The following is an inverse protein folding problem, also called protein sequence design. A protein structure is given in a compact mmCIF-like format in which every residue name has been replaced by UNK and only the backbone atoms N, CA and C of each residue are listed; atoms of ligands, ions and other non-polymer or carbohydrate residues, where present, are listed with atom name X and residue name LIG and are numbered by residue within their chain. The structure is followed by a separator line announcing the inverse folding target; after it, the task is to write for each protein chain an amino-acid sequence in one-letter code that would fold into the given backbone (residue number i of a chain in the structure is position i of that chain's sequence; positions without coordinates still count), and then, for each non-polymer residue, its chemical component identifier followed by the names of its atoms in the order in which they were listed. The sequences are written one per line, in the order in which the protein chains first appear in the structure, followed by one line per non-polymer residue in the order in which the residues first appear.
data_IF_074248935540
#
_entry.id   IF_074248935540
#
_cell.length_a   1.000
_cell.length_b   1.000
_cell.length_c   1.000
_cell.angle_alpha   90.00
_cell.angle_beta   90.00
_cell.angle_gamma   90.00
#
_symmetry.space_group_name_H-M   'P 1'
#
loop_
_entity.id
_entity.type
_entity.pdbx_description
1 polymer ?
#
# COMPACT_ATOMS: atom_id res chain seq x y z
N UNK A 1 -15.53 8.57 -17.94
CA UNK A 1 -14.08 7.48 -17.65
C UNK A 1 -13.08 8.33 -17.50
N UNK A 2 -12.26 7.66 -16.58
CA UNK A 2 -11.09 8.36 -15.76
C UNK A 2 -10.06 7.75 -17.25
N UNK A 3 -9.46 8.29 -17.90
CA UNK A 3 -8.17 7.74 -19.05
C UNK A 3 -7.38 7.60 -18.34
N UNK A 4 -6.36 6.55 -18.20
CA UNK A 4 -5.60 5.99 -17.37
C UNK A 4 -4.22 5.01 -17.78
N UNK A 5 -3.31 5.69 -18.00
CA UNK A 5 -1.99 5.61 -18.34
C UNK A 5 -1.01 4.74 -17.23
N UNK A 6 -0.38 3.54 -17.61
CA UNK A 6 0.27 2.81 -16.46
C UNK A 6 1.67 2.08 -17.13
N UNK A 7 2.78 3.14 -16.06
CA UNK A 7 4.14 3.00 -16.55
C UNK A 7 4.69 1.73 -15.56
N UNK A 8 5.72 0.80 -16.29
CA UNK A 8 6.05 -0.26 -15.59
C UNK A 8 5.21 -1.85 -15.57
N UNK A 9 4.10 -1.65 -16.87
CA UNK A 9 3.23 -2.43 -16.58
C UNK A 9 3.23 -3.89 -16.23
N UNK A 10 4.68 -4.28 -16.21
CA UNK A 10 4.57 -6.07 -16.00
C UNK A 10 5.53 -6.95 -14.67
N UNK A 11 5.27 -5.74 -13.71
CA UNK A 11 5.51 -5.93 -12.06
C UNK A 11 4.18 -6.55 -11.59
N UNK A 12 4.17 -7.41 -10.44
CA UNK A 12 2.86 -7.75 -9.62
C UNK A 12 2.35 -6.36 -9.43
N UNK A 13 2.31 -5.31 -8.86
CA UNK A 13 1.43 -4.21 -8.38
C UNK A 13 1.24 -4.11 -10.12
N UNK A 14 1.32 -3.75 -10.88
CA UNK A 14 0.67 -3.78 -11.81
C UNK A 14 -0.63 -4.41 -12.67
N UNK A 15 0.18 -5.53 -12.45
CA UNK A 15 -0.94 -7.21 -12.87
C UNK A 15 -2.16 -6.40 -11.70
N UNK A 16 -2.08 -6.42 -10.78
CA UNK A 16 -3.14 -5.84 -9.55
C UNK A 16 -3.70 -4.68 -10.04
N UNK A 17 -3.44 -3.90 -10.67
CA UNK A 17 -4.14 -2.54 -10.48
C UNK A 17 -4.86 -2.82 -12.12
N UNK A 18 -3.99 -3.57 -12.84
CA UNK A 18 -4.62 -3.99 -14.13
C UNK A 18 -6.18 -4.47 -13.83
N UNK A 19 -5.85 -5.68 -13.43
CA UNK A 19 -7.11 -6.29 -12.73
C UNK A 19 -8.62 -5.66 -11.99
N UNK A 20 -7.75 -4.54 -11.32
CA UNK A 20 -8.78 -3.87 -10.54
C UNK A 20 -9.28 -2.94 -11.56
N UNK A 21 -8.64 -2.35 -12.46
CA UNK A 21 -9.27 -0.77 -13.33
C UNK A 21 -10.29 -1.57 -14.17
N UNK A 22 -9.96 -3.00 -14.91
CA UNK A 22 -10.34 -3.64 -16.18
C UNK A 22 -12.08 -3.75 -15.37
N UNK A 23 -12.02 -3.90 -14.12
CA UNK A 23 -13.71 -3.78 -13.35
C UNK A 23 -14.27 -2.66 -12.77
N UNK A 24 -13.15 -1.52 -13.05
CA UNK A 24 -13.78 -0.47 -12.22
C UNK A 24 -14.48 0.54 -13.48
N UNK A 25 -16.18 1.10 -13.07
CA UNK A 25 -17.06 1.35 -13.78
C UNK A 25 -16.82 2.66 -14.47
N UNK A 26 -15.85 3.10 -13.52
CA UNK A 26 -15.00 4.85 -13.83
C UNK A 26 -14.26 4.74 -14.48
N UNK A 27 -13.31 3.86 -14.69
CA UNK A 27 -11.95 3.93 -15.51
C UNK A 27 -11.94 3.37 -16.42
N UNK A 28 -10.82 3.73 -17.19
CA UNK A 28 -10.64 2.56 -18.69
C UNK A 28 -9.10 2.90 -18.94
N UNK A 29 -8.66 1.77 -18.98
CA UNK A 29 -6.70 1.90 -19.28
C UNK A 29 -6.83 2.32 -20.98
N UNK A 30 -6.05 3.30 -20.96
CA UNK A 30 -5.69 3.78 -22.04
C UNK A 30 -4.30 3.32 -22.72
N UNK A 31 -3.40 3.19 -22.10
CA UNK A 31 -2.21 2.30 -22.40
C UNK A 31 -1.24 1.42 -21.29
N UNK A 32 -0.75 0.73 -21.62
CA UNK A 32 0.46 0.00 -20.31
C UNK A 32 1.54 0.17 -21.11
N UNK A 33 2.42 0.90 -20.64
CA UNK A 33 3.77 0.63 -20.81
C UNK A 33 4.42 -0.20 -20.25
N UNK A 34 5.20 -1.03 -21.11
CA UNK A 34 6.48 -1.76 -20.58
C UNK A 34 7.49 -1.84 -22.03
N UNK A 35 8.90 -1.37 -22.01
CA UNK A 35 9.54 -1.16 -22.90
C UNK A 35 9.92 -2.52 -23.00
N UNK A 36 10.24 -4.13 -22.29
CA UNK A 36 10.86 -5.23 -22.41
C UNK A 36 9.83 -5.69 -23.18
N UNK A 37 8.15 -5.25 -23.47
CA UNK A 37 7.02 -6.46 -23.57
C UNK A 37 6.34 -5.98 -24.49
N UNK A 38 6.50 -4.55 -25.09
CA UNK A 38 6.06 -3.80 -26.40
C UNK A 38 5.76 -5.17 -27.21
N UNK A 39 4.38 -4.42 -28.05
CA UNK A 39 3.67 -5.76 -28.59
C UNK A 39 3.17 -7.11 -27.85
N UNK A 40 3.75 -7.73 -26.83
CA UNK A 40 3.02 -8.85 -26.60
C UNK A 40 1.56 -8.54 -25.99
N UNK A 41 1.22 -9.06 -25.68
CA UNK A 41 -0.08 -9.35 -25.15
C UNK A 41 0.00 -8.86 -23.78
N UNK A 42 -1.32 -8.10 -22.84
CA UNK A 42 -0.80 -7.89 -21.87
C UNK A 42 -0.86 -9.83 -20.55
N UNK A 43 -1.60 -10.35 -20.72
CA UNK A 43 -1.89 -11.94 -20.71
C UNK A 43 -0.83 -12.68 -20.56
N UNK A 44 0.15 -12.70 -22.07
CA UNK A 44 1.53 -13.26 -21.76
C UNK A 44 2.43 -13.00 -20.60
N UNK A 45 2.07 -11.95 -19.47
CA UNK A 45 2.52 -11.69 -18.72
C UNK A 45 1.87 -11.97 -17.20
N UNK A 46 0.63 -11.43 -17.18
CA UNK A 46 -0.32 -11.65 -16.44
C UNK A 46 -1.60 -12.26 -16.93
N UNK A 47 -1.22 -13.61 -16.77
CA UNK A 47 -1.50 -14.82 -17.03
C UNK A 47 -3.40 -15.09 -16.54
N UNK A 48 -2.95 -14.99 -15.25
CA UNK A 48 -4.25 -14.53 -14.60
C UNK A 48 -5.26 -13.90 -15.10
N UNK A 49 -5.26 -13.05 -15.93
CA UNK A 49 -5.97 -11.94 -16.86
C UNK A 49 -6.58 -12.48 -17.86
N UNK A 50 -6.37 -13.55 -18.43
CA UNK A 50 -6.52 -14.56 -19.54
C UNK A 50 -8.51 -14.47 -20.10
N UNK A 51 -8.92 -14.07 -20.89
CA UNK A 51 -10.31 -13.81 -21.12
C UNK A 51 -10.94 -12.18 -20.71
N UNK A 52 -10.14 -11.80 -19.61
CA UNK A 52 -10.35 -10.58 -19.23
C UNK A 52 -10.24 -9.35 -20.10
N UNK A 53 -9.09 -9.60 -20.75
CA UNK A 53 -8.37 -8.11 -21.72
C UNK A 53 -7.91 -8.73 -22.96
N UNK A 54 -7.97 -8.04 -24.09
CA UNK A 54 -6.76 -7.89 -25.43
C UNK A 54 -6.00 -6.99 -25.66
N UNK A 55 -5.75 -6.24 -23.87
CA UNK A 55 -4.55 -5.03 -24.07
C UNK A 55 -3.41 -5.69 -24.52
N UNK A 56 -2.59 -4.86 -25.35
CA UNK A 56 -1.64 -5.12 -25.31
C UNK A 56 -0.45 -4.25 -24.92
N UNK A 57 1.23 -4.21 -24.77
CA UNK A 57 2.04 -3.63 -23.86
C UNK A 57 2.21 -2.73 -24.79
N UNK A 58 2.73 -1.13 -24.62
CA UNK A 58 3.38 -0.54 -25.66
C UNK A 58 4.76 -0.02 -25.16
N UNK A 59 5.37 0.33 -25.75
CA UNK A 59 6.53 1.46 -25.50
C UNK A 59 6.17 2.80 -25.97
N UNK A 60 5.61 3.13 -26.51
CA UNK A 60 4.99 4.60 -26.93
C UNK A 60 3.77 5.13 -25.13
N UNK A 61 4.13 6.54 -25.27
CA UNK A 61 4.04 7.42 -24.55
C UNK A 61 2.57 8.05 -24.69
N UNK A 62 1.38 8.07 -24.89
CA UNK A 62 0.23 9.24 -25.46
C UNK A 62 0.13 9.62 -24.01
N UNK A 63 0.93 10.37 -23.20
CA UNK A 63 0.41 11.31 -21.83
C UNK A 63 -0.17 12.49 -22.61
N UNK A 64 -0.78 12.93 -23.86
CA UNK A 64 -1.87 13.90 -23.76
C UNK A 64 -3.64 13.71 -23.96
N UNK A 65 -3.08 12.36 -23.66
CA UNK A 65 -5.03 11.01 -24.03
C UNK A 65 -5.18 10.39 -22.37
N UNK A 66 -4.52 11.02 -21.40
CA UNK A 66 -4.66 10.62 -19.78
C UNK A 66 -5.18 12.05 -19.45
N UNK A 67 -6.03 11.44 -18.13
CA UNK A 67 -6.62 12.11 -16.92
C UNK A 67 -5.38 11.79 -15.88
N UNK A 68 -5.23 10.08 -15.93
CA UNK A 68 -4.22 9.77 -14.47
C UNK A 68 -3.11 8.75 -15.25
N UNK A 69 -1.81 9.34 -14.62
CA UNK A 69 -0.50 8.19 -14.66
C UNK A 69 -0.18 7.56 -13.55
N UNK A 70 -0.39 6.10 -13.61
CA UNK A 70 0.45 5.61 -12.70
C UNK A 70 1.13 5.25 -12.97
N UNK A 71 2.32 5.32 -12.14
CA UNK A 71 3.76 4.50 -12.25
C UNK A 71 4.08 3.45 -11.16
N UNK A 72 4.63 2.48 -11.69
CA UNK A 72 4.24 0.49 -11.12
C UNK A 72 5.80 0.51 -11.17
N UNK A 73 6.98 0.96 -11.42
CA UNK A 73 8.35 1.02 -11.78
C UNK A 73 9.65 0.61 -10.67
N UNK A 74 9.74 0.45 -10.74
CA UNK A 74 11.37 -0.04 -9.56
C UNK A 74 11.32 1.15 -9.10
N UNK A 75 12.21 1.43 -7.49
CA UNK A 75 12.94 2.43 -6.88
C UNK A 75 13.91 3.30 -8.03
N UNK A 76 13.59 4.26 -8.22
CA UNK A 76 14.33 5.20 -8.35
C UNK A 76 14.08 5.78 -9.91
N UNK A 77 13.23 4.63 -10.46
CA UNK A 77 12.92 5.12 -12.12
C UNK A 77 12.14 6.10 -12.10
N UNK A 78 10.76 6.17 -11.52
CA UNK A 78 9.84 7.43 -11.44
C UNK A 78 10.32 8.59 -11.50
N UNK A 79 10.92 8.98 -10.48
CA UNK A 79 12.24 10.22 -10.57
C UNK A 79 12.97 10.18 -11.79
N UNK A 80 13.90 9.27 -12.34
CA UNK A 80 14.26 9.32 -13.84
C UNK A 80 13.42 9.50 -15.27
N UNK A 81 11.99 9.07 -14.61
CA UNK A 81 10.85 9.13 -15.65
C UNK A 81 10.62 10.80 -15.69
N UNK A 82 10.38 11.43 -14.90
CA UNK A 82 9.84 12.75 -14.29
C UNK A 82 10.84 13.99 -14.60
N UNK A 83 12.38 13.55 -14.73
CA UNK A 83 13.37 14.29 -15.03
C UNK A 83 13.84 14.48 -16.74
N UNK A 84 13.40 13.47 -17.39
CA UNK A 84 13.17 12.71 -18.82
C UNK A 84 12.34 12.99 -19.70
N UNK A 85 11.05 13.07 -18.98
CA UNK A 85 9.75 13.51 -19.81
C UNK A 85 8.83 14.92 -18.82
N UNK A 86 8.40 15.18 -19.92
CA UNK A 86 7.03 16.36 -19.23
C UNK A 86 6.08 15.45 -19.63
N UNK A 87 5.44 15.27 -18.25
CA UNK A 87 4.00 15.00 -18.25
C UNK A 87 3.39 16.27 -18.24
N UNK A 88 2.25 16.22 -18.97
CA UNK A 88 1.18 17.51 -18.99
C UNK A 88 0.88 17.91 -17.79
N UNK A 89 -0.09 19.16 -17.40
CA UNK A 89 -0.02 19.83 -16.14
C UNK A 89 -1.80 19.45 -15.32
N UNK A 90 -2.62 18.87 -16.59
CA UNK A 90 -3.92 18.40 -16.43
C UNK A 90 -3.88 16.82 -15.85
N UNK A 91 -2.96 16.59 -16.17
CA UNK A 91 -2.64 14.56 -15.70
C UNK A 91 -2.03 14.43 -14.26
N UNK A 92 -2.93 14.27 -13.39
CA UNK A 92 -2.67 13.43 -12.35
C UNK A 92 -1.91 12.55 -12.26
N UNK A 93 -1.49 12.63 -11.05
CA UNK A 93 -0.12 10.82 -11.19
C UNK A 93 -0.16 10.66 -9.20
N UNK A 94 -0.12 9.29 -9.91
CA UNK A 94 -0.45 8.04 -8.68
C UNK A 94 1.00 7.21 -8.67
N UNK A 95 2.35 7.10 -7.92
CA UNK A 95 3.60 6.99 -7.84
C UNK A 95 3.47 5.77 -6.31
N UNK A 96 3.74 4.73 -7.05
CA UNK A 96 3.93 3.22 -6.40
C UNK A 96 5.24 3.05 -5.79
N UNK A 97 6.42 3.92 -6.59
CA UNK A 97 7.53 3.64 -5.90
C UNK A 97 7.98 3.89 -4.48
N UNK A 98 9.01 4.20 -3.84
CA UNK A 98 9.54 5.37 -3.10
C UNK A 98 10.16 6.55 -3.12
N UNK A 99 10.09 6.84 -4.59
CA UNK A 99 10.97 7.66 -4.62
C UNK A 99 10.57 9.19 -4.32
N UNK A 100 9.29 9.34 -4.18
CA UNK A 100 8.35 10.60 -3.66
C UNK A 100 7.75 10.24 -1.91
N UNK A 101 7.64 9.78 -1.61
CA UNK A 101 6.97 9.31 -0.34
C UNK A 101 7.53 10.26 0.96
N UNK A 102 8.77 10.68 1.18
CA UNK A 102 8.91 11.83 2.32
C UNK A 102 8.97 12.78 1.46
N UNK A 103 8.39 13.79 2.45
CA UNK A 103 8.07 15.12 1.99
C UNK A 103 9.55 15.90 2.10
N UNK A 104 9.11 16.81 0.92
CA UNK A 104 10.69 17.61 0.45
C UNK A 104 10.11 19.08 -0.26
N UNK A 105 10.28 20.16 0.00
CA UNK A 105 9.96 20.98 -1.07
C UNK A 105 10.64 20.78 -2.38
N UNK A 106 11.19 19.98 -2.72
CA UNK A 106 11.72 19.49 -3.90
C UNK A 106 10.30 18.92 -4.47
N UNK A 107 9.16 18.93 -4.41
CA UNK A 107 8.21 18.17 -4.84
C UNK A 107 6.60 18.23 -4.19
N UNK A 108 5.71 18.34 -5.22
CA UNK A 108 4.46 18.33 -4.48
C UNK A 108 3.39 17.03 -4.16
N UNK A 109 4.18 15.87 -4.24
CA UNK A 109 3.52 14.52 -3.53
C UNK A 109 3.11 14.67 -2.46
N UNK A 110 2.22 14.56 -2.42
CA UNK A 110 1.49 14.34 -1.29
C UNK A 110 1.09 12.48 -0.93
N UNK A 111 1.89 12.27 0.38
CA UNK A 111 1.55 11.25 0.58
C UNK A 111 0.16 10.19 1.26
N UNK A 112 -0.28 9.22 -0.09
CA UNK A 112 -1.23 8.61 -0.35
C UNK A 112 -1.61 7.28 0.75
N UNK A 113 -1.87 8.11 1.64
CA UNK A 113 -2.56 7.38 3.02
C UNK A 113 -4.05 7.85 3.22
N UNK A 114 -5.31 7.22 2.93
CA UNK A 114 -6.22 8.28 3.13
C UNK A 114 -6.75 8.03 4.73
N UNK A 115 -6.03 7.30 5.44
CA UNK A 115 -6.56 7.59 6.83
C UNK A 115 -5.79 8.59 7.60
N UNK A 116 -4.66 8.83 6.82
CA UNK A 116 -4.35 9.85 7.35
C UNK A 116 -4.40 11.74 6.79
N UNK A 117 -4.33 11.04 5.41
CA UNK A 117 -4.12 12.49 4.40
C UNK A 117 -5.61 12.76 3.37
N UNK A 118 -6.42 12.16 3.99
CA UNK A 118 -8.15 12.34 2.70
C UNK A 118 -8.46 13.68 2.66
N UNK A 119 -7.78 14.56 3.47
CA UNK A 119 -8.06 16.04 2.80
C UNK A 119 -7.34 16.59 2.01
N UNK A 120 -6.26 16.26 2.12
CA UNK A 120 -4.87 16.33 1.13
C UNK A 120 -5.06 15.96 -0.27
N UNK A 121 -5.26 14.79 -0.06
CA UNK A 121 -5.35 13.51 -1.36
C UNK A 121 -6.52 14.39 -2.14
N UNK A 122 -7.69 14.64 -1.97
CA UNK A 122 -8.79 15.13 -2.37
C UNK A 122 -8.13 16.32 -3.27
N UNK A 123 -7.66 17.09 -2.93
CA UNK A 123 -6.85 18.23 -3.60
C UNK A 123 -5.53 18.52 -3.87
N UNK A 124 -5.12 17.06 -4.05
CA UNK A 124 -3.61 16.72 -4.43
C UNK A 124 -3.96 16.65 -6.39
N UNK A 125 -2.29 17.04 -6.89
CA UNK A 125 -1.52 16.77 -8.26
C UNK A 125 -1.53 15.22 -8.44
N UNK A 126 -0.63 14.93 -7.11
CA UNK A 126 0.51 13.94 -7.41
C UNK A 126 0.53 13.40 -5.89
N UNK A 127 0.27 11.89 -6.14
CA UNK A 127 0.22 11.15 -5.01
C UNK A 127 1.77 9.94 -4.73
N UNK A 128 2.14 9.86 -3.38
CA UNK A 128 2.72 9.09 -3.29
C UNK A 128 2.25 8.04 -2.78
N UNK A 129 2.08 6.56 -3.25
CA UNK A 129 1.65 5.59 -2.53
C UNK A 129 2.47 4.96 -1.46
N UNK A 130 1.44 4.84 -0.50
CA UNK A 130 2.29 4.22 0.57
C UNK A 130 3.09 2.96 0.24
N UNK A 131 4.79 2.58 1.32
CA UNK A 131 4.96 0.95 1.22
C UNK A 131 3.92 0.37 2.13
N UNK A 132 3.74 -1.13 1.78
CA UNK A 132 2.75 -1.72 2.17
C UNK A 132 3.43 -2.21 3.36
N UNK A 133 4.47 -2.25 4.41
CA UNK A 133 4.78 -2.41 5.76
C UNK A 133 3.87 -1.15 6.18
N UNK A 134 4.61 -0.28 5.74
CA UNK A 134 4.15 1.35 6.17
C UNK A 134 2.81 1.36 6.77
N UNK A 135 1.90 1.35 5.32
CA UNK A 135 0.41 1.05 5.32
C UNK A 135 0.05 0.15 6.62
N UNK A 136 0.77 -1.30 6.86
CA UNK A 136 -0.08 -2.07 7.62
C UNK A 136 0.42 -1.35 9.32
N UNK A 137 2.30 -1.07 9.70
CA UNK A 137 1.88 -0.28 10.98
C UNK A 137 1.10 0.99 11.00
N UNK A 138 1.22 2.37 9.87
CA UNK A 138 0.96 2.87 10.42
C UNK A 138 -0.35 2.88 10.80
N UNK A 139 -1.49 1.66 10.11
CA UNK A 139 -2.86 1.46 10.31
C UNK A 139 -3.02 1.12 11.46
N UNK A 140 -1.96 0.37 12.33
CA UNK A 140 -2.28 -0.14 13.69
C UNK A 140 -1.59 1.26 14.72
N UNK A 141 -1.15 1.81 14.34
CA UNK A 141 -0.95 2.93 15.62
C UNK A 141 -0.93 4.50 15.52
N UNK A 142 -1.79 4.76 14.34
CA UNK A 142 -2.30 6.19 13.90
C UNK A 142 -3.33 6.78 14.94
N UNK A 143 -4.35 5.80 15.49
CA UNK A 143 -5.37 6.73 16.64
C UNK A 143 -4.18 6.64 17.66
N UNK A 144 -3.60 6.01 18.34
CA UNK A 144 -3.14 6.63 19.60
C UNK A 144 -1.76 7.60 19.16
N UNK A 145 -1.12 7.75 18.04
CA UNK A 145 -0.37 8.79 17.39
C UNK A 145 -1.32 10.19 17.53
N UNK A 146 -2.26 9.90 17.28
CA UNK A 146 -3.81 11.48 17.25
C UNK A 146 -4.04 11.83 18.82
N UNK A 147 -3.66 10.89 19.22
CA UNK A 147 -4.43 10.57 20.77
C UNK A 147 -3.22 11.21 21.95
N UNK A 148 -1.70 11.33 21.27
CA UNK A 148 -0.26 11.69 21.77
C UNK A 148 0.14 10.61 22.93
N UNK A 149 -0.21 8.75 22.59
CA UNK A 149 -0.13 8.44 23.46
C UNK A 149 1.29 7.52 22.81
N UNK A 150 1.78 7.78 21.87
CA UNK A 150 2.81 7.27 21.54
C UNK A 150 3.99 7.78 22.77
N UNK A 151 4.26 7.12 23.45
CA UNK A 151 5.25 7.39 24.59
C UNK A 151 6.81 6.56 24.85
N UNK A 152 6.53 5.22 24.27
CA UNK A 152 7.55 4.73 24.62
C UNK A 152 7.82 3.97 22.95
N UNK A 153 8.91 3.28 23.12
CA UNK A 153 9.39 2.45 21.96
C UNK A 153 8.43 1.65 21.38
N UNK A 154 8.02 1.17 20.06
CA UNK A 154 7.47 0.28 19.14
C UNK A 154 7.69 -0.87 19.02
N UNK A 155 7.48 -2.08 19.24
CA UNK A 155 8.13 -3.07 18.84
C UNK A 155 7.34 -3.72 18.06
N UNK A 156 7.86 -4.18 16.30
CA UNK A 156 7.13 -4.52 15.58
C UNK A 156 7.49 -5.22 15.10
N UNK A 157 6.94 -6.97 14.47
CA UNK A 157 6.98 -8.10 14.15
C UNK A 157 6.10 -8.20 12.96
N UNK A 158 6.42 -7.97 11.90
CA UNK A 158 5.91 -8.36 10.31
C UNK A 158 6.00 -9.35 9.68
N UNK A 159 5.37 -9.96 9.29
CA UNK A 159 5.83 -11.15 8.55
C UNK A 159 4.80 -11.42 6.80
N UNK A 160 5.46 -10.86 6.04
CA UNK A 160 5.03 -11.03 4.31
C UNK A 160 4.96 -11.70 3.53
N UNK A 161 4.31 -11.95 2.97
CA UNK A 161 4.34 -12.83 1.74
C UNK A 161 5.55 -12.47 1.07
N UNK A 162 5.67 -13.59 -0.43
CA UNK A 162 6.96 -13.49 -1.04
C UNK A 162 6.91 -12.42 -2.16
N UNK A 163 5.61 -12.22 -2.64
CA UNK A 163 5.25 -11.21 -3.76
C UNK A 163 5.80 -9.36 -3.61
N UNK A 164 6.01 -9.32 -1.83
CA UNK A 164 6.31 -7.92 -1.46
C UNK A 164 7.94 -8.15 -2.15
N UNK A 165 8.73 -8.67 -3.17
CA UNK A 165 9.67 -8.69 -3.07
C UNK A 165 9.88 -8.31 -4.66
N UNK A 166 9.06 -8.04 -5.26
CA UNK A 166 8.91 -8.29 -6.84
C UNK A 166 8.77 -9.13 -7.76
N UNK A 167 8.90 -8.91 -8.88
CA UNK A 167 9.12 -10.06 -10.05
C UNK A 167 10.33 -10.74 -10.16
N UNK A 168 11.38 -9.43 -10.30
CA UNK A 168 12.84 -9.83 -10.58
C UNK A 168 12.94 -11.10 -9.77
N UNK A 169 13.85 -12.24 -10.02
CA UNK A 169 14.29 -13.51 -9.18
C UNK A 169 15.40 -13.07 -8.62
N UNK A 170 15.50 -13.87 -7.45
CA UNK A 170 16.81 -13.63 -6.45
C UNK A 170 16.99 -14.80 -5.75
N UNK A 171 18.39 -15.09 -5.15
CA UNK A 171 18.48 -16.20 -4.34
C UNK A 171 17.54 -16.58 -2.92
N UNK A 172 16.81 -15.01 -2.49
CA UNK A 172 16.03 -15.55 -1.29
C UNK A 172 14.36 -15.57 -1.99
N UNK A 173 14.18 -15.37 -3.14
CA UNK A 173 13.07 -15.60 -3.54
C UNK A 173 12.68 -16.86 -4.18
N UNK A 174 14.09 -17.82 -4.65
CA UNK A 174 13.82 -19.23 -5.49
C UNK A 174 13.23 -20.37 -4.62
N UNK A 175 12.09 -20.98 -5.62
CA UNK A 175 11.48 -22.09 -4.65
C UNK A 175 12.15 -22.48 -3.77
N UNK A 176 13.47 -23.60 -4.37
CA UNK A 176 14.15 -24.64 -2.72
C UNK A 176 14.24 -23.52 -1.76
N UNK A 177 14.81 -22.54 -2.04
CA UNK A 177 15.10 -21.36 -0.65
C UNK A 177 13.46 -21.01 -0.35
N UNK A 178 12.66 -20.77 -0.73
CA UNK A 178 11.44 -20.02 0.47
C UNK A 178 10.42 -20.75 0.42
N UNK A 179 10.24 -22.22 -0.04
CA UNK A 179 9.21 -23.34 0.45
C UNK A 179 9.80 -24.12 1.67
N UNK A 180 8.87 -23.96 2.75
CA UNK A 180 8.64 -24.47 3.84
C UNK A 180 10.22 -23.56 5.09
N UNK A 181 10.04 -22.06 4.48
CA UNK A 181 11.49 -20.97 5.14
C UNK A 181 10.74 -20.01 5.59
N UNK A 182 11.41 -19.24 6.39
CA UNK A 182 11.26 -18.33 7.36
C UNK A 182 12.60 -17.46 7.75
N UNK A 183 12.18 -16.23 7.11
CA UNK A 183 13.78 -15.81 7.61
C UNK A 183 13.44 -14.23 7.70
N UNK A 184 14.27 -13.27 8.46
CA UNK A 184 14.35 -12.07 8.63
C UNK A 184 14.92 -11.22 7.24
N UNK A 185 14.82 -9.80 7.34
CA UNK A 185 15.25 -9.41 6.48
C UNK A 185 15.46 -7.53 6.87
N UNK A 186 16.76 -6.80 6.72
CA UNK A 186 17.07 -5.31 6.92
C UNK A 186 15.76 -5.14 8.62
N UNK A 187 16.12 -6.25 9.32
CA UNK A 187 15.68 -5.92 10.47
C UNK A 187 16.55 -3.97 11.05
N UNK A 188 15.57 -3.31 11.58
CA UNK A 188 15.64 -1.82 12.05
C UNK A 188 16.24 -0.83 11.16
N UNK A 189 16.44 -1.21 9.80
CA UNK A 189 16.91 -0.54 8.94
C UNK A 189 16.12 -0.60 7.49
N UNK A 190 14.82 -0.79 7.56
CA UNK A 190 14.23 -0.78 6.63
C UNK A 190 13.64 0.47 6.11
N UNK A 191 13.45 0.45 5.11
CA UNK A 191 13.33 1.99 4.13
C UNK A 191 11.49 2.29 4.49
N UNK A 192 10.93 1.80 5.25
CA UNK A 192 9.53 1.87 5.39
C UNK A 192 9.45 2.57 6.90
N UNK A 193 10.88 2.82 7.54
CA UNK A 193 10.75 3.02 8.47
C UNK A 193 10.48 4.61 8.71
N UNK A 194 11.42 5.13 7.18
CA UNK A 194 11.20 6.94 7.21
C UNK A 194 9.78 7.29 7.10
N UNK A 195 8.54 6.10 6.08
CA UNK A 195 7.56 6.42 5.95
C UNK A 195 6.80 6.34 7.33
N UNK A 196 6.91 5.66 7.98
CA UNK A 196 6.40 5.63 9.58
C UNK A 196 6.81 7.12 10.36
N UNK A 197 7.43 7.32 10.73
CA UNK A 197 8.43 7.94 10.92
C UNK A 197 7.99 9.50 10.79
N UNK A 198 7.61 9.88 9.98
CA UNK A 198 6.91 11.00 9.29
C UNK A 198 5.82 11.37 9.14
N UNK A 199 4.65 9.97 9.42
CA UNK A 199 3.36 9.94 9.85
C UNK A 199 3.32 10.22 10.99
N UNK A 200 3.62 9.31 12.06
CA UNK A 200 3.38 9.35 13.23
C UNK A 200 4.07 11.25 13.95
N UNK A 201 5.08 11.89 13.39
CA UNK A 201 5.49 12.68 13.76
C UNK A 201 4.02 13.78 13.00
N UNK A 202 3.61 13.53 11.95
CA UNK A 202 2.41 14.50 11.78
C UNK A 202 1.45 14.62 12.75
N UNK A 203 1.27 13.43 13.52
CA UNK A 203 0.02 13.58 14.26
C UNK A 203 0.51 13.83 15.88
N UNK A 204 2.00 13.21 16.12
CA UNK A 204 2.30 13.24 17.61
C UNK A 204 3.86 13.88 17.10
N UNK A 205 3.71 15.74 17.23
CA UNK A 205 5.30 16.16 17.04
C UNK A 205 6.24 15.47 17.83
N UNK A 206 5.63 15.60 19.14
CA UNK A 206 6.64 15.13 20.60
C UNK A 206 7.08 13.75 19.92
N UNK A 207 6.27 13.20 18.78
CA UNK A 207 7.27 11.50 18.87
C UNK A 207 8.74 11.37 18.19
N UNK A 208 8.90 10.86 19.48
CA UNK A 208 10.81 10.88 19.29
C UNK A 208 11.31 9.31 19.26
N UNK A 209 10.36 8.12 20.07
CA UNK A 209 10.26 6.54 20.79
C UNK A 209 11.16 6.58 19.31
N UNK A 210 11.37 4.88 19.38
CA UNK A 210 12.04 4.26 18.18
C UNK A 210 10.92 3.02 17.94
N UNK A 211 10.92 3.11 16.56
CA UNK A 211 10.64 2.00 15.66
C UNK A 211 11.25 0.75 15.55
N UNK A 212 11.00 -0.47 16.77
CA UNK A 212 11.73 -1.43 16.41
C UNK A 212 11.24 -2.22 15.70
N UNK A 213 11.69 -2.21 14.55
CA UNK A 213 10.93 -2.95 13.11
C UNK A 213 11.70 -4.12 13.04
N UNK A 214 11.11 -5.55 12.87
CA UNK A 214 11.79 -6.59 12.35
C UNK A 214 10.95 -7.16 11.45
N UNK A 215 11.09 -6.76 10.19
CA UNK A 215 10.64 -7.78 8.83
C UNK A 215 10.85 -9.36 8.84
N UNK A 216 10.04 -9.68 8.76
CA UNK A 216 9.70 -11.19 8.51
C UNK A 216 9.42 -12.07 7.00
N UNK A 217 10.21 -12.66 5.81
CA UNK A 217 9.30 -13.02 4.90
C UNK A 217 8.73 -14.35 4.98
N UNK A 218 7.39 -14.36 4.79
CA UNK A 218 6.90 -15.75 5.22
C UNK A 218 6.85 -17.10 4.09
N UNK A 219 6.41 -18.10 4.05
CA UNK A 219 6.32 -19.16 3.43
C UNK A 219 4.92 -19.24 3.15
N UNK A 220 4.63 -18.05 1.92
CA UNK A 220 3.47 -17.92 1.46
C UNK A 220 3.74 -16.76 0.45
N UNK A 221 2.55 -16.33 -0.73
CA UNK A 221 2.63 -15.28 -1.34
C UNK A 221 2.03 -13.78 -1.22
N UNK A 222 1.05 -13.70 -0.56
CA UNK A 222 0.63 -12.66 -0.60
C UNK A 222 -0.12 -12.36 0.77
N UNK A 223 0.06 -11.25 1.58
CA UNK A 223 -0.36 -10.68 2.92
C UNK A 223 0.72 -10.31 3.82
N UNK A 224 0.43 -10.03 4.44
CA UNK A 224 0.99 -9.00 5.65
C UNK A 224 0.24 -9.07 7.27
N UNK A 225 1.20 -9.90 8.00
CA UNK A 225 0.56 -9.99 9.44
C UNK A 225 1.56 -9.49 10.06
N UNK A 226 1.16 -8.35 10.95
CA UNK A 226 2.04 -7.63 11.38
C UNK A 226 1.89 -7.77 13.22
N UNK A 227 2.48 -7.78 14.01
CA UNK A 227 2.12 -7.32 15.70
C UNK A 227 2.79 -6.57 15.95
N UNK A 228 2.15 -5.24 17.05
CA UNK A 228 3.23 -4.29 16.95
C UNK A 228 2.81 -4.03 18.93
N UNK A 229 3.40 -3.94 19.72
CA UNK A 229 3.41 -3.60 21.00
C UNK A 229 3.97 -2.88 21.77
N UNK A 230 3.84 -2.08 22.46
CA UNK A 230 3.87 -1.29 23.52
C UNK A 230 3.62 -0.99 24.79
N UNK A 231 4.03 -0.08 25.61
CA UNK A 231 3.36 -0.03 27.32
C UNK A 231 2.65 0.97 26.65
N UNK A 232 1.21 0.77 27.38
CA UNK A 232 -0.08 1.65 27.80
C UNK A 232 -1.24 1.40 28.69
N UNK A 233 -1.25 2.54 29.66
CA UNK A 233 -1.29 2.56 30.81
C UNK A 233 -3.08 2.49 30.89
N UNK A 234 -3.69 2.87 29.61
CA UNK A 234 -5.14 3.27 29.39
C UNK A 234 -5.69 1.61 29.39
N UNK A 235 -7.20 2.08 29.83
CA UNK A 235 -8.02 0.17 30.07
C UNK A 235 -8.28 0.12 28.51
N UNK A 236 -8.13 -1.05 27.94
CA UNK A 236 -8.52 -1.69 26.87
C UNK A 236 -10.10 -1.27 25.80
N UNK A 237 -10.91 -1.14 26.62
CA UNK A 237 -12.10 -0.66 26.30
C UNK A 237 -12.32 1.38 26.14
N UNK A 238 -11.37 1.54 26.58
CA UNK A 238 -11.18 3.11 26.37
C UNK A 238 -10.08 3.38 24.73
N UNK A 239 -9.12 1.93 24.46
CA UNK A 239 -8.11 1.79 23.41
C UNK A 239 -9.45 1.59 22.39
N UNK A 240 -9.92 0.65 22.73
CA UNK A 240 -11.08 0.37 21.41
C UNK A 240 -11.86 0.95 20.95
N UNK A 241 -12.64 2.28 21.57
CA UNK A 241 -13.34 3.55 21.71
C UNK A 241 -12.08 4.22 20.77
N UNK A 242 -11.45 4.86 21.40
CA UNK A 242 -10.34 5.63 20.39
C UNK A 242 -10.04 4.91 18.90
N UNK A 243 -9.99 3.57 18.23
CA UNK A 243 -10.18 3.12 17.15
C UNK A 243 -11.20 3.32 16.61
N UNK A 244 -11.87 2.45 17.57
CA UNK A 244 -13.37 2.87 16.25
C UNK A 244 -13.64 4.48 16.11
N UNK A 245 -13.55 4.99 16.80
CA UNK A 245 -14.01 6.30 16.71
C UNK A 245 -12.59 7.31 15.45
N UNK A 246 -11.56 6.24 15.77
CA UNK A 246 -10.98 7.04 14.54
C UNK A 246 -10.79 6.36 13.04
N UNK A 247 -11.46 5.73 13.33
CA UNK A 247 -12.10 4.36 11.84
C UNK A 247 -12.72 4.51 11.35
N UNK A 248 -13.86 5.33 12.34
CA UNK A 248 -15.95 4.87 11.64
C UNK A 248 -15.92 5.69 10.61
N UNK A 249 -15.27 6.95 9.68
CA UNK A 249 -15.19 7.09 8.23
C UNK A 249 -14.22 6.24 7.78
N UNK A 250 -13.41 5.70 7.74
CA UNK A 250 -12.65 5.00 6.93
C UNK A 250 -13.37 3.70 6.29
N UNK A 251 -13.17 3.60 4.56
CA UNK A 251 -14.46 2.35 4.22
C UNK A 251 -13.71 1.19 4.39
N UNK A 252 -12.44 0.74 4.69
CA UNK A 252 -11.31 -0.38 4.59
C UNK A 252 -10.66 -0.79 6.03
N UNK A 253 -10.53 -0.15 6.88
CA UNK A 253 -10.22 -0.40 8.30
C UNK A 253 -11.24 -0.20 9.26
N UNK A 254 -11.06 -1.79 10.33
CA UNK A 254 -12.08 -2.72 10.55
C UNK A 254 -11.52 -2.79 11.86
N UNK A 255 -12.04 -3.03 12.97
CA UNK A 255 -11.84 -2.99 14.07
C UNK A 255 -12.50 -4.67 14.39
N UNK A 256 -11.72 -5.81 14.91
CA UNK A 256 -12.43 -7.31 15.42
C UNK A 256 -12.35 -7.56 16.77
N UNK A 257 -13.29 -8.18 17.16
CA UNK A 257 -12.87 -8.58 18.58
C UNK A 257 -12.33 -9.83 19.27
N UNK A 258 -12.25 -10.65 17.59
CA UNK A 258 -11.93 -12.00 17.29
C UNK A 258 -10.40 -12.06 16.63
N UNK A 259 -9.63 -12.74 17.36
CA UNK A 259 -8.05 -12.70 17.02
C UNK A 259 -8.27 -12.94 15.43
N UNK A 260 -7.79 -12.30 14.56
CA UNK A 260 -8.35 -12.43 12.97
C UNK A 260 -6.66 -13.85 12.46
N UNK A 261 -7.35 -14.16 11.24
CA UNK A 261 -6.22 -14.43 10.39
C UNK A 261 -6.05 -13.60 9.02
N UNK A 262 -4.61 -14.16 8.48
CA UNK A 262 -4.36 -13.59 7.22
C UNK A 262 -4.87 -13.74 6.17
N UNK A 263 -6.11 -14.88 5.50
CA UNK A 263 -7.09 -15.13 4.78
C UNK A 263 -8.21 -14.68 4.69
N UNK A 264 -8.15 -13.73 5.52
CA UNK A 264 -9.75 -12.67 6.13
C UNK A 264 -9.02 -11.37 4.65
N UNK A 265 -7.88 -11.36 4.34
CA UNK A 265 -8.05 -9.92 3.94
C UNK A 265 -6.55 -10.26 2.69
N UNK A 266 -6.29 -11.20 2.78
CA UNK A 266 -5.97 -11.44 1.40
C UNK A 266 -7.17 -11.26 0.20
N UNK A 267 -6.29 -10.64 -0.82
CA UNK A 267 -7.41 -10.16 -2.24
C UNK A 267 -8.39 -9.25 -2.18
N UNK A 268 -7.93 -8.69 -1.06
CA UNK A 268 -9.27 -7.37 -0.67
C UNK A 268 -8.11 -6.18 -0.28
N UNK A 269 -8.87 -4.92 -0.38
CA UNK A 269 -8.14 -3.76 0.21
C UNK A 269 -8.53 -3.61 1.54
N UNK A 270 -9.16 -4.59 2.52
CA UNK A 270 -8.99 -4.56 3.94
C UNK A 270 -8.03 -4.22 5.25
N UNK A 271 -8.02 -3.68 5.54
CA UNK A 271 -7.49 -3.60 6.82
C UNK A 271 -7.89 -4.07 8.35
N UNK A 272 -7.75 -5.11 8.51
CA UNK A 272 -7.74 -5.79 10.45
C UNK A 272 -7.12 -5.41 10.98
N UNK A 273 -7.44 -4.79 11.95
CA UNK A 273 -6.94 -4.50 13.40
C UNK A 273 -7.58 -5.46 14.40
N UNK A 274 -6.91 -6.08 15.28
CA UNK A 274 -7.43 -6.44 16.52
C UNK A 274 -6.44 -6.35 17.78
N UNK A 275 -6.56 -5.74 18.98
CA UNK A 275 -6.25 -5.30 20.09
C UNK A 275 -6.39 -6.00 21.08
N UNK A 276 -5.81 -6.39 21.87
CA UNK A 276 -5.15 -7.30 23.06
C UNK A 276 -4.85 -6.74 23.96
N UNK A 277 -4.50 -6.65 25.40
CA UNK A 277 -3.76 -5.83 26.42
C UNK A 277 -3.94 -7.40 27.73
N UNK A 278 -2.11 -6.78 27.97
CA UNK A 278 -1.93 -7.70 29.32
C UNK A 278 -1.21 -6.99 29.86
N UNK A 279 -1.35 -6.50 31.32
CA UNK A 279 -1.28 -5.12 32.43
C UNK A 279 -1.27 -4.36 31.47
N UNK A 280 0.24 -3.60 31.70
CA UNK A 280 0.77 -2.35 31.08
C UNK A 280 1.36 -2.85 30.12
N UNK A 281 0.82 -3.94 28.89
CA UNK A 281 1.04 -4.17 27.49
C UNK A 281 0.13 -4.27 26.10
N UNK A 282 -0.13 -3.06 25.62
CA UNK A 282 -0.94 -3.21 24.21
C UNK A 282 0.18 -4.02 23.30
N UNK A 283 -0.49 -5.05 22.36
CA UNK A 283 -0.34 -5.47 21.64
C UNK A 283 -1.69 -5.13 20.34
N UNK A 284 -1.06 -4.71 19.38
CA UNK A 284 -2.10 -4.47 18.06
C UNK A 284 -2.07 -5.13 16.94
N UNK A 285 -2.30 -6.18 16.28
CA UNK A 285 -2.33 -7.33 15.30
C UNK A 285 -3.36 -6.25 14.06
N UNK A 286 -2.51 -6.04 13.30
CA UNK A 286 -2.74 -5.39 12.25
C UNK A 286 -2.75 -6.70 10.39
N UNK A 287 -3.25 -6.47 9.31
CA UNK A 287 -2.97 -7.67 8.81
C UNK A 287 -3.84 -6.63 7.41
N UNK A 288 -2.72 -6.68 6.32
CA UNK A 288 -3.20 -6.76 4.84
C UNK A 288 -3.37 -7.63 4.01
N UNK A 289 -3.57 -7.18 2.56
CA UNK A 289 -2.78 -7.81 1.12
C UNK A 289 -1.89 -6.83 0.84
N UNK A 290 -0.60 -7.05 0.67
CA UNK A 290 0.33 -6.57 0.67
C UNK A 290 0.65 -5.76 -0.46
N UNK A 291 -0.09 -6.63 -1.76
CA UNK A 291 -0.47 -5.93 -3.49
C UNK A 291 -1.66 -5.17 -3.39
N UNK A 292 -2.77 -5.18 -2.65
CA UNK A 292 -3.85 -4.69 -3.06
C UNK A 292 -4.17 -3.24 -1.08
N UNK A 293 -4.29 -3.12 -0.79
CA UNK A 293 -4.23 -2.78 0.90
C UNK A 293 -2.55 -1.95 0.85
N UNK A 294 -1.72 -2.49 0.91
CA UNK A 294 -0.85 -2.32 0.67
C UNK A 294 0.10 -1.47 -0.84
N UNK A 295 -0.82 -1.70 -1.25
CA UNK A 295 -0.10 -1.00 -3.37
C UNK A 295 -1.07 -1.17 -4.07
N UNK A 296 -1.63 -1.37 -5.12
CA UNK A 296 -2.75 -1.18 -5.89
C UNK A 296 -4.19 -0.99 -5.64
N UNK A 297 -4.66 -1.91 -4.58
CA UNK A 297 -6.28 -1.18 -4.10
C UNK A 297 -5.77 -0.06 -3.28
N UNK A 298 -5.02 0.20 -2.72
CA UNK A 298 -4.60 1.73 -1.88
C UNK A 298 -4.46 3.05 -3.32
N UNK A 299 -3.58 2.72 -3.94
CA UNK A 299 -3.76 3.19 -5.52
C UNK A 299 -5.23 3.66 -5.76
N UNK A 300 -5.75 2.48 -6.05
CA UNK A 300 -7.31 2.75 -6.60
C UNK A 300 -8.12 3.61 -5.72
N UNK A 301 -8.03 3.16 -4.41
CA UNK A 301 -8.27 4.25 -3.24
C UNK A 301 -8.25 5.64 -3.25
N UNK A 302 -6.92 5.58 -3.71
CA UNK A 302 -6.40 7.36 -3.55
C UNK A 302 -7.19 8.16 -5.31
N UNK A 303 -6.81 6.91 -6.50
CA UNK A 303 -7.60 7.72 -7.28
C UNK A 303 -9.35 7.78 -7.82
N UNK A 304 -9.97 7.27 -6.46
CA UNK A 304 -11.29 7.39 -6.26
C UNK A 304 -11.51 8.81 -5.44
N UNK A 305 -10.75 9.33 -4.62
CA UNK A 305 -10.42 9.97 -3.98
C UNK A 305 -10.17 11.64 -4.46
N UNK A 306 -9.20 11.10 -5.21
CA UNK A 306 -8.35 12.56 -6.59
C UNK A 306 -9.35 12.85 -7.15
N UNK A 307 -10.61 12.03 -8.04
CA UNK A 307 -11.59 12.27 -8.64
C UNK A 307 -12.99 12.79 -8.21
N UNK A 308 -13.27 12.53 -6.86
CA UNK A 308 -14.17 12.74 -6.04
C UNK A 308 -15.57 11.83 -6.41
N UNK A 309 -14.50 10.27 -6.39
CA UNK A 309 -16.05 9.00 -6.78
C UNK A 309 -15.98 8.47 -5.49
N UNK A 310 -16.95 7.68 -5.31
CA UNK A 310 -17.13 7.31 -3.94
C UNK A 310 -16.10 5.93 -3.35
N UNK A 311 -14.97 5.95 -2.87
CA UNK A 311 -13.97 5.53 -2.01
C UNK A 311 -14.55 3.74 -2.40
N UNK A 312 -15.10 3.34 -2.51
CA UNK A 312 -14.59 1.73 -2.44
C UNK A 312 -15.38 0.91 -3.45
N UNK A 313 -15.92 2.35 -5.10
CA UNK A 313 -16.05 1.95 -6.36
C UNK A 313 -14.77 0.85 -6.62
N UNK A 314 -14.92 -0.35 -7.08
CA UNK A 314 -13.80 -1.07 -8.20
C UNK A 314 -13.09 -1.56 -6.76
N UNK A 315 -12.94 -1.67 -5.42
CA UNK A 315 -12.84 -2.08 -4.10
C UNK A 315 -13.62 -3.20 -3.46
N UNK A 316 -14.75 -3.84 -3.91
CA UNK A 316 -15.39 -4.56 -3.78
C UNK A 316 -14.86 -5.89 -3.46
N UNK A 317 -14.39 -6.14 -2.79
CA UNK A 317 -13.23 -7.38 -3.17
C UNK A 317 -13.89 -8.61 -2.43
N UNK A 318 -13.42 -9.90 -2.50
CA UNK A 318 -14.13 -11.10 -1.36
C UNK A 318 -12.22 -11.40 -1.15
N UNK A 319 -12.48 -11.75 0.12
CA UNK A 319 -10.75 -12.68 0.20
C UNK A 319 -10.91 -14.15 -0.20
N UNK A 320 -9.67 -14.43 -0.30
CA UNK A 320 -9.41 -16.06 -0.24
C UNK A 320 -9.79 -16.72 1.10
N UNK A 321 -10.75 -16.73 1.57
CA UNK A 321 -10.79 -17.38 2.72
C UNK A 321 -10.44 -19.51 2.87
N UNK A 322 -10.02 -19.94 1.79
CA UNK A 322 -9.95 -21.34 1.80
C UNK A 322 -8.30 -21.54 0.84
#
# INVERSE_FOLDING_TARGET
MIKVGIIGGAGYTAGELIRLLLNHPDAEITFVNSTSNAGNKITDVHSGLYGETDLIFTDELPLDQIDLLFFCTAHGDTKKFMESHTVPENVKIIDLSMDYRIESPEHDFVYGLPELNRRRICNAQHIANPGCFATCIQLAVLPLAKHLMLNSDLHVNAITGSTGAGVKPSSTSHFSWRNDNISIYKPFTHQHLAEIGQSLRQLQNSFNSMVNFIPVRGNFSRGIFATTYLDCKIGLDEIKRIYEEYYADHSFTFITDKNPDLKQVVNTNKCLIYLLKQEDKLLIVSMIDNLLKGASGQAVHTMNLLFGLEETVGLHLKPSAF
#
